data_IF_593228783848
#
_entry.id   IF_593228783848
#
_cell.length_a   1.000
_cell.length_b   1.000
_cell.length_c   1.000
_cell.angle_alpha   90.00
_cell.angle_beta   90.00
_cell.angle_gamma   90.00
#
_symmetry.space_group_name_H-M   'P 1'
#
loop_
_entity.id
_entity.type
_entity.pdbx_description
1 polymer ?
#
# COMPACT_ATOMS: atom_id res chain seq x y z
N UNK A 1 4.14 43.52 -68.48
CA UNK A 1 4.92 42.54 -68.17
C UNK A 1 3.90 41.36 -67.75
N UNK A 2 3.52 40.51 -68.05
CA UNK A 2 2.89 39.29 -67.64
C UNK A 2 3.21 38.34 -66.99
N UNK A 3 3.59 37.76 -65.87
CA UNK A 3 4.40 37.28 -65.19
C UNK A 3 3.58 35.79 -65.49
N UNK A 4 4.11 34.62 -65.83
CA UNK A 4 3.58 33.18 -66.65
C UNK A 4 4.24 32.42 -65.01
N UNK A 5 3.51 32.34 -64.40
CA UNK A 5 3.39 31.20 -63.17
C UNK A 5 3.47 29.93 -63.41
N UNK A 6 3.98 29.29 -63.65
CA UNK A 6 3.95 28.02 -64.33
C UNK A 6 3.65 27.28 -62.92
N UNK A 7 2.23 26.63 -63.58
CA UNK A 7 1.78 25.87 -62.67
C UNK A 7 2.23 24.49 -62.11
N UNK A 8 3.03 23.81 -62.46
CA UNK A 8 4.07 22.73 -62.10
C UNK A 8 4.69 23.58 -60.66
N UNK A 9 5.37 24.28 -60.80
CA UNK A 9 5.78 24.65 -59.25
C UNK A 9 5.20 25.66 -58.46
N UNK A 10 4.17 25.45 -58.68
CA UNK A 10 2.86 25.79 -57.60
C UNK A 10 2.62 24.46 -57.22
N UNK A 11 2.03 23.24 -57.62
CA UNK A 11 1.89 22.02 -57.13
C UNK A 11 2.40 21.54 -56.62
N UNK A 12 3.54 21.30 -56.65
CA UNK A 12 4.94 20.86 -56.11
C UNK A 12 6.02 21.66 -54.85
N UNK A 13 5.53 23.14 -54.69
CA UNK A 13 5.42 23.63 -53.33
C UNK A 13 4.14 23.50 -52.54
N UNK A 14 2.86 23.16 -52.42
CA UNK A 14 2.14 22.65 -52.01
C UNK A 14 1.86 21.29 -51.45
N UNK A 15 2.96 20.22 -51.99
CA UNK A 15 2.83 18.90 -52.02
C UNK A 15 3.93 18.90 -51.05
N UNK A 16 5.11 19.99 -51.10
CA UNK A 16 6.47 20.19 -50.06
C UNK A 16 5.75 20.83 -48.77
N UNK A 17 4.79 21.49 -48.56
CA UNK A 17 4.36 22.08 -47.65
C UNK A 17 3.08 21.49 -46.70
N UNK A 18 2.26 20.32 -47.90
CA UNK A 18 1.37 19.71 -46.82
C UNK A 18 2.12 18.51 -46.19
N UNK A 19 3.34 18.09 -46.51
CA UNK A 19 4.47 16.93 -46.21
C UNK A 19 4.78 17.42 -45.08
N UNK A 20 5.35 19.02 -44.91
CA UNK A 20 6.21 19.33 -44.03
C UNK A 20 4.99 19.70 -42.45
N UNK A 21 3.92 20.11 -42.83
CA UNK A 21 2.60 20.26 -41.91
C UNK A 21 2.68 18.98 -41.36
N UNK A 22 2.32 17.58 -41.81
CA UNK A 22 2.43 16.09 -41.44
C UNK A 22 3.05 15.78 -40.88
N UNK A 23 4.89 16.00 -41.12
CA UNK A 23 5.82 15.67 -40.63
C UNK A 23 5.50 16.49 -38.96
N UNK A 24 5.57 17.59 -39.00
CA UNK A 24 5.10 18.73 -38.13
C UNK A 24 4.33 18.14 -36.90
N UNK A 25 3.08 18.01 -37.71
CA UNK A 25 2.09 17.04 -36.64
C UNK A 25 2.15 15.85 -35.92
N UNK A 26 2.86 14.81 -36.52
CA UNK A 26 3.77 13.60 -36.46
C UNK A 26 4.65 14.01 -35.26
N UNK A 27 5.98 14.93 -35.16
CA UNK A 27 6.34 14.80 -34.29
C UNK A 27 5.44 15.71 -33.35
N UNK A 28 4.89 16.54 -33.30
CA UNK A 28 4.41 17.30 -32.23
C UNK A 28 3.13 15.89 -31.39
N UNK A 29 2.39 14.95 -32.24
CA UNK A 29 1.95 13.96 -31.78
C UNK A 29 2.76 12.76 -30.81
N UNK A 30 4.01 12.96 -31.43
CA UNK A 30 4.87 11.82 -31.26
C UNK A 30 5.35 12.91 -29.36
N UNK A 31 6.03 13.69 -29.50
CA UNK A 31 6.21 14.26 -28.22
C UNK A 31 4.83 14.14 -27.58
N UNK A 32 3.75 14.68 -27.40
CA UNK A 32 2.83 14.74 -26.54
C UNK A 32 2.36 13.21 -25.90
N UNK A 33 2.64 12.30 -26.75
CA UNK A 33 2.25 11.10 -26.61
C UNK A 33 3.97 10.66 -25.37
N UNK A 34 4.62 10.97 -25.69
CA UNK A 34 6.32 11.08 -24.92
C UNK A 34 5.89 11.49 -23.51
N UNK A 35 5.03 12.34 -23.66
CA UNK A 35 4.65 12.97 -22.64
C UNK A 35 3.84 12.80 -21.55
N UNK A 36 2.78 12.17 -22.49
CA UNK A 36 1.58 11.52 -21.87
C UNK A 36 1.75 10.40 -20.95
N UNK A 37 2.33 9.28 -22.04
CA UNK A 37 2.24 7.94 -21.33
C UNK A 37 3.03 7.73 -20.49
N UNK A 38 4.41 8.31 -19.92
CA UNK A 38 4.80 8.13 -18.33
C UNK A 38 4.01 8.59 -17.45
N UNK A 39 3.21 9.94 -17.37
CA UNK A 39 2.34 10.53 -16.34
C UNK A 39 1.69 9.46 -16.08
N UNK A 40 0.67 8.89 -17.02
CA UNK A 40 -0.33 7.62 -17.17
C UNK A 40 0.17 6.66 -16.37
N UNK A 41 1.43 6.11 -16.60
CA UNK A 41 2.11 4.86 -16.09
C UNK A 41 2.56 5.35 -14.79
N UNK A 42 3.06 6.30 -14.23
CA UNK A 42 3.84 7.07 -13.04
C UNK A 42 2.33 6.89 -12.16
N UNK A 43 0.79 7.48 -12.88
CA UNK A 43 -0.33 7.40 -11.88
C UNK A 43 -0.88 6.40 -10.80
N UNK A 44 -0.67 5.11 -11.80
CA UNK A 44 -0.96 3.91 -11.18
C UNK A 44 -0.09 3.41 -9.92
N UNK A 45 1.12 3.33 -10.43
CA UNK A 45 2.03 3.09 -9.42
C UNK A 45 2.33 4.06 -8.17
N UNK A 46 2.36 5.02 -8.48
CA UNK A 46 2.30 6.15 -7.14
C UNK A 46 0.74 5.78 -6.36
N UNK A 47 -0.43 5.40 -6.89
CA UNK A 47 -1.76 4.74 -5.88
C UNK A 47 -1.39 3.80 -5.35
N UNK A 48 -0.87 2.62 -5.87
CA UNK A 48 -0.51 1.45 -5.10
C UNK A 48 0.28 0.90 -4.21
N UNK A 49 1.64 2.09 -4.17
CA UNK A 49 2.76 2.99 -3.34
C UNK A 49 1.74 3.24 -2.23
N UNK A 50 1.28 4.52 -2.20
CA UNK A 50 0.19 5.12 -1.39
C UNK A 50 -0.85 3.70 -0.79
N UNK A 51 -1.41 2.99 -1.15
CA UNK A 51 -2.14 1.46 -0.29
C UNK A 51 -0.94 1.34 0.52
N UNK A 52 -0.19 0.30 -0.29
CA UNK A 52 1.16 0.11 0.55
C UNK A 52 1.29 0.98 1.71
N UNK A 53 2.05 1.54 1.35
CA UNK A 53 2.30 2.93 3.12
C UNK A 53 1.09 3.02 4.13
N UNK A 54 0.02 3.23 3.36
CA UNK A 54 -0.73 3.21 4.76
C UNK A 54 -1.43 2.15 5.21
N UNK A 55 -1.13 1.06 4.35
CA UNK A 55 -1.88 -0.17 4.87
C UNK A 55 -0.92 -0.61 6.09
N UNK A 56 0.46 -0.49 6.04
CA UNK A 56 1.77 -0.77 6.56
C UNK A 56 1.39 0.34 7.79
N UNK A 57 1.46 1.18 7.75
CA UNK A 57 0.90 2.52 8.48
C UNK A 57 -0.07 2.03 9.37
N UNK A 58 -1.09 1.33 9.45
CA UNK A 58 -2.22 1.08 9.76
C UNK A 58 -1.75 -0.23 10.66
N UNK A 59 -0.90 -1.01 10.09
CA UNK A 59 -0.81 -1.60 11.37
C UNK A 59 0.15 -1.88 12.75
N UNK A 60 0.56 -0.38 12.39
CA UNK A 60 1.21 0.22 14.14
C UNK A 60 -0.02 0.15 14.95
N UNK A 61 -1.31 0.84 14.42
CA UNK A 61 -2.49 1.06 15.32
C UNK A 61 -3.35 0.03 15.22
N UNK A 62 -3.33 -1.07 14.52
CA UNK A 62 -4.04 -2.53 14.96
C UNK A 62 -3.31 -3.13 15.95
N UNK A 63 -1.70 -3.16 16.16
CA UNK A 63 -1.02 -3.69 17.07
C UNK A 63 -1.51 -2.76 18.63
N UNK A 64 -1.55 -2.23 18.89
CA UNK A 64 -1.79 -1.26 19.84
C UNK A 64 -3.19 -1.34 20.25
N UNK A 65 -4.43 -1.35 19.54
CA UNK A 65 -5.50 -1.79 19.34
C UNK A 65 -5.95 -2.80 19.79
N UNK A 66 -4.97 -3.74 19.37
CA UNK A 66 -5.13 -5.05 19.66
C UNK A 66 -5.15 -5.18 21.53
N UNK A 67 -3.85 -4.71 22.06
CA UNK A 67 -3.50 -4.70 23.36
C UNK A 67 -4.56 -3.90 24.10
N UNK A 68 -4.92 -2.93 24.00
CA UNK A 68 -5.98 -1.66 24.27
C UNK A 68 -7.18 -2.52 24.26
N UNK A 69 -7.55 -3.54 23.27
CA UNK A 69 -9.05 -3.81 23.43
C UNK A 69 -8.70 -4.99 24.61
N UNK A 70 -7.95 -5.87 24.46
CA UNK A 70 -7.51 -6.74 25.35
C UNK A 70 -7.24 -6.67 26.72
N UNK A 71 -6.69 -5.34 27.25
CA UNK A 71 -6.78 -4.54 28.60
C UNK A 71 -7.83 -4.24 28.82
N UNK A 72 -9.00 -3.81 28.18
CA UNK A 72 -10.51 -3.87 28.21
C UNK A 72 -11.10 -4.96 28.32
N UNK A 73 -10.96 -6.27 27.70
CA UNK A 73 -11.86 -7.04 28.08
C UNK A 73 -11.27 -7.70 29.91
N UNK A 74 -9.84 -7.91 30.11
CA UNK A 74 -9.78 -7.54 31.52
C UNK A 74 -10.30 -6.82 32.54
N UNK A 75 -10.57 -5.63 32.02
CA UNK A 75 -11.27 -4.48 32.81
C UNK A 75 -12.71 -4.71 33.14
N UNK A 76 -13.25 -5.19 32.01
CA UNK A 76 -14.42 -5.84 31.77
C UNK A 76 -15.22 -6.82 32.93
N UNK A 77 -14.10 -7.95 32.11
CA UNK A 77 -14.50 -9.37 33.38
C UNK A 77 -14.10 -8.80 34.80
N UNK A 78 -13.12 -8.08 35.49
CA UNK A 78 -13.09 -8.13 36.10
C UNK A 78 -13.81 -6.90 37.51
N UNK A 79 -14.98 -6.14 36.31
CA UNK A 79 -16.09 -5.52 36.86
C UNK A 79 -17.02 -5.96 36.75
N UNK A 80 -17.03 -7.37 36.46
CA UNK A 80 -18.37 -8.09 36.05
C UNK A 80 -19.29 -7.61 35.24
N UNK A 81 -18.68 -7.01 34.53
CA UNK A 81 -19.64 -6.30 32.76
C UNK A 81 -19.39 -7.13 31.57
N UNK A 82 -20.44 -6.81 30.52
CA UNK A 82 -20.28 -7.44 29.50
C UNK A 82 -19.28 -7.38 28.38
N UNK A 83 -18.74 -8.40 28.09
CA UNK A 83 -17.34 -8.41 27.55
C UNK A 83 -17.90 -8.28 26.15
N UNK A 84 -18.91 -8.48 25.33
CA UNK A 84 -19.36 -8.49 23.56
C UNK A 84 -18.67 -7.41 23.35
N UNK A 85 -18.57 -6.20 23.58
CA UNK A 85 -17.93 -4.64 23.05
C UNK A 85 -16.70 -5.17 22.86
N UNK A 86 -16.00 -5.25 24.04
CA UNK A 86 -14.36 -5.17 23.78
C UNK A 86 -13.85 -6.74 23.07
N UNK A 87 -14.49 -8.02 23.10
CA UNK A 87 -13.97 -8.97 22.20
C UNK A 87 -14.10 -8.80 20.76
N UNK A 88 -15.51 -7.96 20.50
CA UNK A 88 -15.83 -7.42 19.06
C UNK A 88 -14.86 -6.75 18.67
N UNK A 89 -14.42 -6.00 19.54
CA UNK A 89 -12.92 -4.35 18.83
C UNK A 89 -11.84 -5.34 18.79
N UNK A 90 -11.38 -6.55 19.63
CA UNK A 90 -10.46 -7.46 19.74
C UNK A 90 -10.53 -8.23 18.71
N UNK A 91 -11.30 -8.64 17.85
CA UNK A 91 -12.02 -9.57 17.08
C UNK A 91 -11.52 -9.08 15.44
N UNK A 92 -12.13 -7.92 15.56
CA UNK A 92 -12.08 -7.17 13.97
C UNK A 92 -10.70 -6.49 13.96
N UNK A 93 -9.98 -5.83 15.21
CA UNK A 93 -8.53 -5.47 15.21
C UNK A 93 -7.85 -6.47 14.93
N UNK A 94 -7.79 -7.36 15.21
CA UNK A 94 -6.59 -9.02 14.53
C UNK A 94 -7.03 -9.78 13.60
N UNK A 95 -8.48 -9.43 12.79
CA UNK A 95 -9.11 -9.94 11.59
C UNK A 95 -8.11 -9.23 10.84
N UNK A 96 -8.06 -7.44 10.94
CA UNK A 96 -7.95 -6.85 10.02
C UNK A 96 -6.38 -6.40 9.70
N UNK A 97 -5.92 -7.22 11.00
CA UNK A 97 -4.20 -7.21 10.99
C UNK A 97 -3.59 -8.42 10.70
N UNK A 98 -3.78 -9.35 10.62
CA UNK A 98 -3.88 -10.97 9.89
C UNK A 98 -3.96 -10.55 8.38
N UNK A 99 -5.50 -9.83 7.87
CA UNK A 99 -5.80 -10.17 6.35
C UNK A 99 -4.55 -9.32 6.05
N UNK A 100 -4.03 -8.16 6.66
CA UNK A 100 -3.02 -6.46 5.96
C UNK A 100 -1.75 -8.01 5.89
N UNK A 101 -1.53 -8.41 6.95
CA UNK A 101 -0.45 -9.08 6.99
C UNK A 101 0.25 -9.91 6.34
N UNK A 102 -1.28 -10.86 5.81
CA UNK A 102 -1.38 -11.72 5.12
C UNK A 102 -1.12 -11.54 3.62
N UNK A 103 -1.30 -9.97 2.93
CA UNK A 103 -1.80 -9.74 1.69
C UNK A 103 -0.25 -8.91 1.60
N UNK A 104 0.33 -8.64 2.45
CA UNK A 104 2.02 -8.16 2.16
C UNK A 104 2.76 -9.06 1.87
N UNK A 105 2.47 -10.66 2.29
CA UNK A 105 3.18 -11.77 2.29
C UNK A 105 3.02 -12.39 1.06
N UNK A 106 1.94 -12.73 0.38
CA UNK A 106 1.65 -13.40 -0.78
C UNK A 106 0.78 -12.59 -1.67
N UNK A 107 0.09 -11.40 -1.53
CA UNK A 107 -0.52 -10.04 -2.28
C UNK A 107 -2.17 -10.55 -2.29
N UNK A 108 -2.93 -9.91 -1.73
CA UNK A 108 -4.36 -10.23 -1.86
C UNK A 108 -5.24 -9.12 -1.85
N UNK A 109 -6.66 -9.50 -2.05
CA UNK A 109 -8.10 -8.17 -1.74
C UNK A 109 -7.56 -8.10 -0.19
N UNK A 110 -7.88 -6.68 0.05
CA UNK A 110 -7.52 -6.23 1.90
C UNK A 110 -8.49 -5.12 1.77
N UNK A 111 -9.16 -5.04 3.50
CA UNK A 111 -10.04 -3.77 3.85
C UNK A 111 -9.14 -2.76 3.58
N UNK A 112 -9.30 -1.35 2.62
CA UNK A 112 -8.90 -0.61 2.75
C UNK A 112 -8.93 0.79 3.68
N UNK A 113 -8.25 1.37 3.97
CA UNK A 113 -8.46 2.61 4.79
C UNK A 113 -10.15 3.28 4.99
N UNK A 114 -10.75 3.12 4.09
CA UNK A 114 -12.41 3.17 3.99
C UNK A 114 -13.34 2.29 4.56
N UNK A 115 -12.38 0.79 4.67
CA UNK A 115 -12.71 -0.55 4.75
C UNK A 115 -13.53 -1.08 3.06
N UNK A 116 -13.19 0.15 1.98
CA UNK A 116 -13.45 -0.52 0.81
C UNK A 116 -12.48 -1.47 0.07
N UNK A 117 -12.84 -2.85 -0.36
CA UNK A 117 -11.45 -3.50 -0.79
C UNK A 117 -10.74 -3.13 -1.62
N UNK A 118 -9.49 -3.33 -1.35
CA UNK A 118 -8.58 -2.70 -2.07
C UNK A 118 -7.45 -4.03 -2.42
N UNK A 119 -6.80 -3.72 -3.73
CA UNK A 119 -5.79 -4.76 -3.93
C UNK A 119 -4.43 -4.49 -3.07
N UNK A 120 -3.67 -5.46 -2.09
CA UNK A 120 -2.48 -4.79 -1.84
C UNK A 120 -1.40 -6.10 -2.59
N UNK A 121 -0.09 -5.41 -3.01
CA UNK A 121 0.68 -6.28 -3.60
C UNK A 121 1.40 -7.06 -2.42
N UNK A 122 2.28 -8.17 -2.99
CA UNK A 122 2.81 -8.42 -1.79
C UNK A 122 4.29 -7.95 -2.05
N UNK A 123 4.89 -8.00 -0.57
CA UNK A 123 6.27 -7.01 -0.82
C UNK A 123 7.08 -7.44 -2.03
N UNK A 124 8.29 -6.48 -2.24
CA UNK A 124 9.12 -7.14 -3.38
C UNK A 124 10.54 -6.99 -2.53
N UNK A 125 10.74 -6.34 -1.33
CA UNK A 125 12.21 -6.46 -1.12
C UNK A 125 12.42 -7.32 -0.06
N UNK A 126 13.71 -8.34 -0.14
CA UNK A 126 14.21 -9.22 0.96
C UNK A 126 13.86 -7.90 2.49
N UNK A 127 13.98 -7.37 2.56
CA UNK A 127 13.88 -6.82 3.93
C UNK A 127 13.01 -6.51 4.47
N UNK A 128 11.57 -6.26 3.58
CA UNK A 128 9.84 -6.11 3.67
C UNK A 128 9.57 -7.57 4.13
N UNK A 129 10.07 -8.56 3.33
CA UNK A 129 9.72 -10.02 3.42
C UNK A 129 10.59 -10.75 4.56
N UNK A 130 11.69 -10.10 5.06
CA UNK A 130 12.18 -10.42 6.21
C UNK A 130 11.52 -9.64 7.66
N UNK A 131 11.18 -8.74 7.57
CA UNK A 131 10.19 -8.16 8.43
C UNK A 131 8.62 -8.95 8.76
N UNK A 132 8.19 -9.05 7.66
CA UNK A 132 7.04 -10.09 7.77
C UNK A 132 7.02 -11.41 8.51
N UNK A 133 8.01 -12.24 8.34
CA UNK A 133 8.72 -13.39 8.68
C UNK A 133 8.83 -13.13 10.24
N UNK A 134 9.73 -12.18 10.61
CA UNK A 134 9.79 -12.10 11.87
C UNK A 134 8.12 -11.56 13.09
N UNK A 135 7.33 -10.51 11.94
CA UNK A 135 6.38 -10.48 12.39
C UNK A 135 5.44 -11.68 12.81
N UNK A 136 5.61 -12.31 11.82
CA UNK A 136 4.66 -13.89 12.05
C UNK A 136 5.03 -14.41 13.27
N UNK A 137 6.20 -14.73 13.38
CA UNK A 137 6.86 -15.91 14.72
C UNK A 137 6.15 -14.82 16.05
N UNK A 138 5.59 -13.48 15.92
CA UNK A 138 4.57 -12.83 17.11
C UNK A 138 3.47 -13.26 17.32
N UNK A 139 3.15 -12.71 15.71
CA UNK A 139 1.63 -12.70 15.74
C UNK A 139 1.07 -13.82 15.54
N UNK A 140 1.26 -15.10 14.61
CA UNK A 140 0.67 -16.69 14.92
C UNK A 140 0.35 -17.12 16.27
N UNK A 141 1.47 -16.76 17.30
CA UNK A 141 0.93 -17.30 18.56
C UNK A 141 -0.06 -16.21 19.60
N UNK A 142 0.53 -14.78 18.97
CA UNK A 142 -1.10 -13.81 20.16
C UNK A 142 -1.72 -14.28 19.06
N UNK A 143 -2.29 -14.52 17.97
CA UNK A 143 -3.96 -14.96 17.12
C UNK A 143 -4.12 -16.00 17.81
N UNK A 144 -3.39 -17.16 18.15
CA UNK A 144 -4.06 -18.21 18.44
C UNK A 144 -4.56 -18.09 20.32
N UNK A 145 -3.91 -17.11 20.70
CA UNK A 145 -4.41 -16.71 21.92
C UNK A 145 -5.77 -15.63 22.05
N UNK A 146 -5.72 -14.64 20.94
CA UNK A 146 -6.36 -13.81 20.73
C UNK A 146 -8.28 -14.94 20.48
N UNK A 147 -7.79 -15.68 20.06
CA UNK A 147 -8.99 -16.33 18.95
C UNK A 147 -9.42 -17.13 20.57
N UNK A 148 -8.59 -17.90 21.63
CA UNK A 148 -9.15 -18.07 22.55
C UNK A 148 -10.44 -17.50 23.67
N UNK A 149 -9.70 -16.57 23.38
CA UNK A 149 -10.57 -15.35 24.29
C UNK A 149 -11.86 -15.23 23.61
N UNK A 150 -12.30 -14.69 22.20
CA UNK A 150 -13.02 -14.44 21.18
C UNK A 150 -14.31 -15.73 21.36
N UNK A 151 -13.58 -17.04 20.96
CA UNK A 151 -14.53 -18.14 20.90
C UNK A 151 -14.99 -18.45 22.89
N UNK A 152 -14.63 -18.06 24.21
CA UNK A 152 -15.22 -18.09 25.08
C UNK A 152 -16.26 -17.61 25.57
N UNK A 153 -16.35 -16.40 24.55
CA UNK A 153 -17.12 -15.40 25.32
C UNK A 153 -17.42 -14.89 26.23
N UNK A 154 -18.27 -15.50 27.32
CA UNK A 154 -19.01 -14.90 28.16
C UNK A 154 -18.37 -16.00 29.69
N UNK A 155 -17.93 -17.02 28.61
CA UNK A 155 -17.22 -18.50 29.58
C UNK A 155 -15.54 -18.23 30.23
N UNK A 156 -15.17 -17.14 29.35
CA UNK A 156 -13.83 -16.63 29.64
C UNK A 156 -12.94 -17.17 30.80
N UNK A 157 -12.21 -18.00 31.20
CA UNK A 157 -11.21 -18.12 31.93
C UNK A 157 -10.16 -16.80 32.37
N UNK A 158 -9.84 -16.67 33.63
CA UNK A 158 -9.01 -15.91 34.12
C UNK A 158 -7.70 -16.39 33.54
N UNK A 159 -7.13 -17.33 33.30
CA UNK A 159 -6.19 -17.89 33.07
C UNK A 159 -5.42 -17.59 31.85
N UNK A 160 -6.36 -17.55 30.70
CA UNK A 160 -6.33 -17.67 29.69
C UNK A 160 -6.49 -16.49 29.00
N UNK A 161 -7.00 -15.52 29.96
CA UNK A 161 -6.85 -13.79 29.44
C UNK A 161 -5.64 -13.64 30.22
N UNK A 162 -5.20 -14.09 30.98
CA UNK A 162 -3.94 -13.46 31.74
C UNK A 162 -2.72 -14.24 30.81
N UNK A 163 -2.83 -15.16 30.32
CA UNK A 163 -1.91 -15.52 29.19
C UNK A 163 -1.97 -15.01 28.23
N UNK A 164 -2.78 -14.55 27.21
CA UNK A 164 -2.78 -13.89 26.48
C UNK A 164 -2.18 -12.29 26.81
N UNK A 165 -2.50 -11.87 27.58
CA UNK A 165 -2.09 -10.16 28.42
C UNK A 165 -0.25 -10.10 28.54
N UNK A 166 -0.24 -11.41 29.17
CA UNK A 166 1.39 -11.25 29.32
C UNK A 166 2.15 -11.84 27.99
N UNK A 167 1.70 -12.55 27.02
CA UNK A 167 1.93 -12.42 25.70
C UNK A 167 2.30 -11.02 25.37
N UNK A 168 1.13 -10.56 25.10
CA UNK A 168 0.86 -9.26 24.36
C UNK A 168 1.66 -8.35 25.14
N UNK A 169 2.04 -8.26 26.52
CA UNK A 169 3.17 -7.01 27.15
C UNK A 169 4.28 -7.36 26.68
N UNK A 170 4.62 -8.53 26.37
CA UNK A 170 5.96 -9.37 26.02
C UNK A 170 6.56 -8.76 24.24
N UNK A 171 5.48 -8.19 23.74
CA UNK A 171 5.68 -8.65 22.70
C UNK A 171 4.98 -7.50 21.62
N UNK A 172 4.08 -6.54 22.99
CA UNK A 172 3.31 -5.66 21.78
C UNK A 172 4.62 -4.11 21.00
N UNK A 173 5.37 -4.34 21.71
CA UNK A 173 6.45 -3.27 21.08
C UNK A 173 7.24 -3.63 20.36
N UNK A 174 7.77 -5.05 20.18
CA UNK A 174 8.61 -5.63 19.35
C UNK A 174 7.40 -5.78 17.78
N UNK A 175 6.38 -6.09 17.84
CA UNK A 175 5.11 -6.06 16.72
C UNK A 175 5.25 -4.60 16.18
N UNK A 176 5.02 -3.66 17.11
CA UNK A 176 4.96 -1.87 17.20
C UNK A 176 6.10 -1.94 16.18
N UNK A 177 7.34 -2.35 16.38
CA UNK A 177 8.47 -1.66 16.13
C UNK A 177 8.97 -2.33 14.54
N UNK A 178 8.25 -4.02 14.12
CA UNK A 178 8.37 -4.59 12.74
C UNK A 178 7.13 -3.73 12.36
N UNK A 179 6.60 -3.54 12.63
CA UNK A 179 5.13 -2.39 11.70
C UNK A 179 5.87 -1.38 11.45
N UNK A 180 6.59 -0.65 12.26
CA UNK A 180 7.33 0.87 11.65
C UNK A 180 7.90 0.60 10.58
N UNK A 181 9.21 -0.62 11.12
CA UNK A 181 10.12 -0.55 10.15
C UNK A 181 9.44 -1.11 8.41
N UNK A 182 8.55 -1.97 8.59
CA UNK A 182 7.50 -2.34 7.42
C UNK A 182 7.10 -1.04 6.99
N UNK A 183 6.35 -0.20 7.71
CA UNK A 183 6.07 1.24 7.18
C UNK A 183 7.10 2.21 6.27
N UNK A 184 8.41 1.52 7.08
CA UNK A 184 9.61 3.04 6.48
C UNK A 184 10.34 2.13 5.11
N UNK A 185 10.15 0.77 5.47
CA UNK A 185 10.95 0.16 4.08
C UNK A 185 9.90 0.34 3.03
N UNK A 186 8.15 0.17 2.82
CA UNK A 186 7.30 0.65 2.51
C UNK A 186 7.46 2.00 1.27
N UNK A 187 8.27 3.20 2.44
CA UNK A 187 8.22 4.34 1.96
C UNK A 187 9.39 4.59 1.25
N UNK A 188 10.64 3.84 1.67
CA UNK A 188 11.91 3.63 0.75
C UNK A 188 11.52 3.19 -0.61
N UNK A 189 10.60 2.20 -0.77
CA UNK A 189 10.48 1.52 -1.94
C UNK A 189 9.82 2.22 -2.83
N UNK A 190 8.90 3.44 -2.49
CA UNK A 190 7.85 4.39 -3.08
C UNK A 190 8.93 5.29 -3.55
N UNK A 191 10.10 5.71 -2.81
CA UNK A 191 10.54 6.89 -3.21
C UNK A 191 12.01 6.82 -4.02
N UNK A 192 12.22 5.31 -3.71
CA UNK A 192 13.28 4.76 -4.98
C UNK A 192 12.62 4.68 -6.33
N UNK A 193 11.36 4.10 -6.35
CA UNK A 193 10.25 4.07 -7.31
C UNK A 193 10.47 5.40 -8.23
N UNK A 194 10.08 6.16 -7.23
CA UNK A 194 9.70 7.56 -8.14
C UNK A 194 10.89 8.42 -8.53
N UNK A 195 12.14 8.34 -7.64
CA UNK A 195 12.95 8.84 -8.07
C UNK A 195 13.91 8.17 -9.72
N UNK A 196 13.75 7.01 -9.52
CA UNK A 196 14.13 5.94 -11.14
C UNK A 196 12.87 7.10 -11.97
N UNK A 197 12.08 7.26 -11.66
CA UNK A 197 10.91 7.61 -12.88
C UNK A 197 11.21 8.73 -13.32
N UNK A 198 12.02 10.10 -12.06
CA UNK A 198 12.16 11.14 -12.63
C UNK A 198 13.35 11.22 -13.39
N UNK A 199 14.31 10.37 -12.90
CA UNK A 199 15.82 10.47 -13.56
C UNK A 199 15.53 9.72 -15.18
N UNK A 200 14.40 9.26 -15.66
CA UNK A 200 14.24 8.77 -16.92
C UNK A 200 13.45 9.81 -17.38
N UNK A 201 12.48 10.45 -16.91
CA UNK A 201 11.94 11.39 -17.43
C UNK A 201 12.79 12.33 -17.94
N UNK A 202 14.08 13.08 -16.96
CA UNK A 202 15.03 14.11 -16.94
C UNK A 202 16.04 13.43 -17.88
N UNK A 203 16.58 12.16 -18.13
CA UNK A 203 17.13 12.03 -19.55
C UNK A 203 16.40 11.85 -20.55
N UNK A 204 15.24 11.94 -20.44
CA UNK A 204 14.60 11.23 -21.82
C UNK A 204 13.52 12.96 -22.19
N UNK A 205 13.15 13.66 -21.35
CA UNK A 205 13.07 15.03 -21.51
C UNK A 205 14.22 16.11 -21.98
N UNK A 206 15.31 16.19 -21.21
CA UNK A 206 16.33 17.00 -20.98
C UNK A 206 17.74 16.74 -21.55
N UNK A 207 17.42 15.56 -22.65
CA UNK A 207 18.54 15.62 -23.90
C UNK A 207 19.17 16.77 -24.91
N UNK A 208 19.37 17.90 -24.33
CA UNK A 208 19.43 18.64 -24.88
C UNK A 208 20.77 19.40 -24.04
#
# INVERSE_FOLDING_TARGET
MAQFTNPLSQKLFTKSKYRTILLSAALFLTFDLGVLLPNFLISTNLKQDAISINLAGRQRMLSQRMTKALLQVKVAKEVQKELDTSQQELKKASQLFDDTLTGFEQGKMVPGGDSKPVFLDAVETAKSQGIIVKAKEIWIPYKSKIQAIIFAGDNLEIDVLQDAIAYAEENNLKLLDLMNQLTTEEQQVADNKANTLQLIQTIGLGGR
#
